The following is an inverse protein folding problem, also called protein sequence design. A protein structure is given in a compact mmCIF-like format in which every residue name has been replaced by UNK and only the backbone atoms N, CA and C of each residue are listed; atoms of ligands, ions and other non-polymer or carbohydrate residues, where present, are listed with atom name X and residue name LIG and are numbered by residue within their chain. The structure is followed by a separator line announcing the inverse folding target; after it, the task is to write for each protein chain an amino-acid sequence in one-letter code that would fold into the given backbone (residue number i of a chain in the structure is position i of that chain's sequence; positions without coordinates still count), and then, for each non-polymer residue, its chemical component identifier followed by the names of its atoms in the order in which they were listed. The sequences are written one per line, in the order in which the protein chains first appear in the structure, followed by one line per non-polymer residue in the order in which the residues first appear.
data_IF_323133451265
#
_entry.id   IF_323133451265
#
_cell.length_a   1.000
_cell.length_b   1.000
_cell.length_c   1.000
_cell.angle_alpha   90.00
_cell.angle_beta   90.00
_cell.angle_gamma   90.00
#
_symmetry.space_group_name_H-M   'P 1'
#
loop_
_entity.id
_entity.type
_entity.pdbx_description
1 polymer ?
#
# COMPACT_ATOMS: atom_id res chain seq x y z
N UNK A 1 27.80 -6.64 4.63
CA UNK A 1 27.40 -5.52 5.96
C UNK A 1 26.61 -5.45 5.16
N UNK A 2 25.73 -4.91 4.28
CA UNK A 2 24.74 -3.57 4.05
C UNK A 2 22.87 -4.43 4.52
N UNK A 3 22.82 -5.74 3.67
CA UNK A 3 21.77 -6.98 4.39
C UNK A 3 21.56 -6.97 5.62
N UNK A 4 22.99 -6.78 6.59
CA UNK A 4 22.79 -7.07 8.02
C UNK A 4 21.88 -5.70 8.62
N UNK A 5 22.44 -4.46 7.78
CA UNK A 5 22.08 -2.98 8.77
C UNK A 5 20.39 -2.99 7.89
N UNK A 6 20.24 -3.31 6.46
CA UNK A 6 18.69 -3.15 6.53
C UNK A 6 17.96 -4.26 7.54
N UNK A 7 18.07 -5.46 7.56
CA UNK A 7 17.09 -6.58 8.60
C UNK A 7 17.30 -5.59 9.83
N UNK A 8 18.37 -5.52 10.24
CA UNK A 8 18.37 -4.53 11.88
C UNK A 8 17.24 -3.20 11.68
N UNK A 9 17.23 -2.83 10.61
CA UNK A 9 16.08 -1.49 10.48
C UNK A 9 14.76 -1.74 10.68
N UNK A 10 14.44 -2.68 9.69
CA UNK A 10 13.45 -3.40 9.63
C UNK A 10 12.60 -3.83 11.11
N UNK A 11 13.57 -4.48 11.52
CA UNK A 11 13.30 -5.08 13.03
C UNK A 11 13.40 -3.76 13.70
N UNK A 12 13.80 -3.27 14.20
CA UNK A 12 13.88 -1.82 15.17
C UNK A 12 11.98 -0.99 14.75
N UNK A 13 12.09 -0.93 13.29
CA UNK A 13 10.50 -0.52 13.34
C UNK A 13 9.52 -1.34 13.50
N UNK A 14 9.53 -2.52 13.46
CA UNK A 14 8.54 -3.34 13.57
C UNK A 14 8.20 -3.71 15.07
N UNK A 15 9.46 -3.45 15.92
CA UNK A 15 9.38 -3.29 17.66
C UNK A 15 9.25 -2.22 17.69
N UNK A 16 9.64 -0.61 17.14
CA UNK A 16 9.13 0.64 17.88
C UNK A 16 7.29 0.40 17.85
N UNK A 17 6.88 0.05 16.43
CA UNK A 17 5.67 0.25 16.39
C UNK A 17 4.84 -1.21 16.82
N UNK A 18 5.58 -2.08 17.86
CA UNK A 18 5.01 -3.28 18.15
C UNK A 18 4.42 -4.21 17.47
N UNK A 19 4.70 -4.26 16.38
CA UNK A 19 4.01 -5.12 15.17
C UNK A 19 5.37 -6.23 14.54
N UNK A 20 4.58 -7.20 13.74
CA UNK A 20 5.38 -8.44 13.45
C UNK A 20 5.46 -8.48 12.10
N UNK A 21 5.80 -7.22 11.24
CA UNK A 21 5.77 -8.08 9.66
C UNK A 21 7.19 -8.02 8.53
N UNK A 22 7.93 -8.33 9.10
CA UNK A 22 8.76 -8.96 8.47
C UNK A 22 8.97 -10.53 8.01
N UNK A 23 9.54 -10.69 7.13
CA UNK A 23 9.20 -11.87 6.31
C UNK A 23 8.46 -12.00 4.93
N UNK A 24 9.11 -13.09 3.54
CA UNK A 24 7.87 -13.35 3.07
C UNK A 24 7.16 -14.54 3.13
N UNK A 25 5.99 -14.29 2.34
CA UNK A 25 5.11 -15.67 2.56
C UNK A 25 4.28 -15.78 1.33
N UNK A 26 4.78 -16.85 0.52
CA UNK A 26 4.94 -17.57 -0.72
C UNK A 26 3.56 -18.75 -0.66
N UNK A 27 2.46 -18.91 0.87
CA UNK A 27 2.17 -19.85 0.69
C UNK A 27 0.78 -19.84 -0.30
N UNK A 28 0.34 -18.95 -0.51
CA UNK A 28 -1.00 -18.95 -0.58
C UNK A 28 -1.15 -17.80 -2.32
N UNK A 29 0.17 -17.58 -2.51
CA UNK A 29 0.36 -17.27 -3.91
C UNK A 29 -0.24 -18.11 -5.44
N UNK A 30 -0.41 -17.39 -6.74
CA UNK A 30 -1.22 -17.92 -7.46
C UNK A 30 -0.70 -16.88 -8.74
N UNK A 31 -1.12 -17.24 -9.98
CA UNK A 31 -1.19 -16.63 -11.03
C UNK A 31 -1.36 -15.30 -10.89
N UNK A 32 -2.14 -15.16 -10.27
CA UNK A 32 -3.01 -13.46 -10.29
C UNK A 32 -2.78 -12.57 -8.86
N UNK A 33 -2.12 -13.34 -8.27
CA UNK A 33 -2.06 -12.97 -6.55
C UNK A 33 -0.57 -13.11 -6.35
N UNK A 34 0.12 -12.14 -5.67
CA UNK A 34 2.10 -12.14 -5.65
C UNK A 34 1.70 -12.46 -4.35
N UNK A 35 3.19 -13.09 -3.83
CA UNK A 35 3.04 -13.55 -2.86
C UNK A 35 3.52 -12.39 -1.66
N UNK A 36 3.02 -12.59 -0.69
CA UNK A 36 3.25 -11.08 0.51
C UNK A 36 4.72 -11.14 0.60
N UNK A 37 5.13 -9.64 0.64
CA UNK A 37 6.17 -9.01 0.58
C UNK A 37 6.23 -7.60 0.81
N UNK A 38 6.60 -7.11 2.37
CA UNK A 38 6.74 -6.03 3.24
C UNK A 38 7.15 -5.00 2.19
N UNK A 39 6.89 -4.23 2.20
CA UNK A 39 7.36 -2.66 1.56
C UNK A 39 8.18 -2.49 2.58
N UNK A 40 9.86 -1.62 1.89
CA UNK A 40 10.48 -1.64 3.11
C UNK A 40 10.54 0.00 3.28
N UNK A 41 10.98 -0.24 4.87
CA UNK A 41 10.29 0.77 5.90
C UNK A 41 11.20 2.45 5.49
N UNK A 42 12.58 2.06 4.57
CA UNK A 42 13.36 3.19 4.40
C UNK A 42 11.68 3.62 2.61
N UNK A 43 11.44 3.12 2.25
CA UNK A 43 10.50 3.48 1.37
C UNK A 43 9.12 4.40 1.80
N UNK A 44 8.56 3.90 2.33
CA UNK A 44 7.29 4.01 3.82
C UNK A 44 8.12 5.80 4.24
N UNK A 45 9.10 5.73 4.63
CA UNK A 45 9.79 7.31 5.39
C UNK A 45 9.78 8.11 4.85
N UNK A 46 10.09 8.17 3.03
CA UNK A 46 10.15 8.91 1.48
C UNK A 46 9.04 8.96 1.78
N UNK A 47 7.65 7.84 1.40
CA UNK A 47 6.40 8.31 1.13
C UNK A 47 5.56 9.37 2.66
N UNK A 48 5.98 8.67 3.72
CA UNK A 48 5.07 9.60 4.81
C UNK A 48 5.69 11.49 4.86
N UNK A 49 6.74 11.27 3.99
CA UNK A 49 7.92 12.80 4.31
C UNK A 49 7.25 13.52 2.89
N UNK A 50 6.83 13.55 1.74
CA UNK A 50 6.33 13.70 0.64
C UNK A 50 5.55 14.57 0.79
N UNK A 51 4.58 14.82 2.31
CA UNK A 51 3.60 15.89 1.82
C UNK A 51 2.56 15.41 1.66
N UNK A 52 2.23 13.98 0.47
CA UNK A 52 0.93 13.88 0.02
C UNK A 52 -0.48 13.07 0.95
N UNK A 53 0.62 12.69 2.49
CA UNK A 53 -0.33 11.92 3.33
C UNK A 53 -0.50 12.56 4.74
N UNK A 54 -1.47 13.41 4.77
CA UNK A 54 -1.74 13.96 6.62
C UNK A 54 -2.87 13.52 7.03
N UNK A 55 -2.82 14.15 8.67
CA UNK A 55 -3.76 13.56 9.35
C UNK A 55 -4.88 13.31 9.05
N UNK A 56 -5.60 14.31 8.11
CA UNK A 56 -6.81 14.34 7.15
C UNK A 56 -7.21 13.46 7.01
N UNK A 57 -6.43 12.23 6.20
CA UNK A 57 -6.43 11.67 4.68
C UNK A 57 -6.72 10.25 6.10
N UNK A 58 -7.85 9.35 4.38
CA UNK A 58 -7.81 8.06 4.95
C UNK A 58 -7.25 7.34 3.94
N UNK A 59 -6.44 6.31 4.21
CA UNK A 59 -5.53 5.72 3.10
C UNK A 59 -6.23 3.81 2.81
N UNK A 60 -6.15 3.39 2.09
CA UNK A 60 -7.08 2.21 1.65
C UNK A 60 -5.83 1.80 1.23
N UNK A 61 -5.47 0.49 2.03
CA UNK A 61 -3.88 -0.33 1.07
C UNK A 61 -4.50 -1.59 0.69
N UNK A 62 -4.40 -1.95 -0.65
CA UNK A 62 -4.96 -2.94 -0.78
C UNK A 62 -3.30 -3.92 -1.07
N UNK A 63 -4.45 -5.27 -0.44
CA UNK A 63 -3.09 -6.38 -0.55
C UNK A 63 -2.13 -6.01 0.46
N UNK A 64 -2.36 -5.44 2.17
CA UNK A 64 -1.92 -5.26 2.82
C UNK A 64 -1.07 -6.18 3.52
N UNK A 65 -1.42 -6.87 3.24
CA UNK A 65 -0.47 -8.34 3.73
C UNK A 65 -0.78 -8.11 5.44
N UNK A 66 0.65 -7.86 6.83
CA UNK A 66 0.36 -7.89 7.87
C UNK A 66 0.39 -6.38 8.42
N UNK A 67 0.39 -5.69 7.53
CA UNK A 67 -0.17 -4.30 7.54
C UNK A 67 1.00 -3.43 8.39
N UNK A 68 2.22 -3.48 7.39
CA UNK A 68 3.16 -2.50 7.52
C UNK A 68 2.77 -1.10 7.40
N UNK A 69 2.21 -0.95 6.19
CA UNK A 69 2.03 0.02 5.52
C UNK A 69 1.12 0.86 6.47
N UNK A 70 0.12 0.75 6.79
CA UNK A 70 -0.63 0.91 7.52
C UNK A 70 -0.54 1.52 8.69
N UNK A 71 0.36 0.48 9.68
CA UNK A 71 0.74 0.72 10.87
C UNK A 71 1.79 1.79 10.94
N UNK A 72 2.64 1.91 9.89
CA UNK A 72 3.45 3.07 9.75
C UNK A 72 3.32 4.19 9.29
N UNK A 73 2.63 4.44 8.62
CA UNK A 73 1.60 5.56 7.61
C UNK A 73 1.20 6.19 9.06
N UNK A 74 0.22 5.49 9.19
CA UNK A 74 -0.95 5.51 10.45
C UNK A 74 -0.22 6.29 11.78
N UNK A 75 1.57 5.87 11.98
CA UNK A 75 2.05 6.40 13.02
C UNK A 75 2.62 7.70 12.67
N UNK A 76 3.41 7.72 11.53
CA UNK A 76 3.99 9.10 11.09
C UNK A 76 3.13 10.30 10.83
N UNK A 77 2.19 10.41 9.97
CA UNK A 77 1.20 10.87 9.50
C UNK A 77 0.03 11.37 10.14
N UNK A 78 -0.17 10.27 10.72
CA UNK A 78 -1.63 10.65 11.88
C UNK A 78 -2.59 10.01 11.17
N UNK A 79 -2.99 9.53 9.67
CA UNK A 79 -3.84 9.45 9.03
C UNK A 79 -4.48 8.71 9.47
N UNK A 80 -5.59 8.06 9.24
CA UNK A 80 -6.28 6.65 9.13
C UNK A 80 -5.88 5.81 7.80
N UNK A 81 -5.84 4.39 8.73
CA UNK A 81 -5.73 3.54 6.86
C UNK A 81 -6.98 2.29 7.19
N UNK A 82 -7.36 1.92 5.95
CA UNK A 82 -7.75 0.82 5.97
C UNK A 82 -7.32 -0.70 5.35
N UNK A 83 -6.74 -1.79 5.53
CA UNK A 83 -5.78 -2.76 5.13
C UNK A 83 -6.99 -3.28 4.19
N UNK A 84 -6.80 -3.86 3.41
CA UNK A 84 -7.93 -4.98 2.37
C UNK A 84 -7.33 -5.73 2.05
N UNK A 85 -6.43 -7.51 2.99
CA UNK A 85 -6.33 -8.60 2.66
C UNK A 85 -7.09 -9.73 2.23
N UNK A 86 -7.12 -10.82 0.80
CA UNK A 86 -7.52 -11.86 0.74
C UNK A 86 -7.25 -12.89 1.66
N UNK A 87 -6.27 -12.76 1.88
CA UNK A 87 -5.17 -14.57 2.09
C UNK A 87 -5.90 -14.17 4.32
N UNK A 88 -6.84 -15.12 4.06
CA UNK A 88 -7.35 -14.76 5.74
C UNK A 88 -5.83 -15.43 6.90
N UNK A 89 -5.15 -16.65 6.64
CA UNK A 89 -4.24 -16.16 7.41
C UNK A 89 -3.03 -15.07 7.77
N UNK A 90 -3.03 -14.51 6.17
CA UNK A 90 -2.14 -13.44 6.64
C UNK A 90 -2.73 -12.17 7.32
N UNK A 91 -4.41 -11.83 6.75
CA UNK A 91 -5.25 -10.84 7.48
C UNK A 91 -5.30 -11.44 9.12
N UNK A 92 -5.11 -12.64 9.90
CA UNK A 92 -5.12 -12.93 10.81
C UNK A 92 -3.92 -12.50 11.47
N UNK A 93 -2.93 -12.28 11.26
CA UNK A 93 -1.43 -11.79 11.30
C UNK A 93 -1.76 -9.84 11.55
N UNK A 94 -2.38 -9.41 10.62
CA UNK A 94 -2.67 -8.03 10.72
C UNK A 94 -3.82 -7.82 11.83
N UNK A 95 -4.99 -8.62 11.91
CA UNK A 95 -5.30 -8.42 13.43
C UNK A 95 -4.58 -8.40 14.41
N UNK A 96 -3.58 -9.60 14.68
CA UNK A 96 -2.68 -9.64 15.39
C UNK A 96 -2.04 -8.59 15.81
N UNK A 97 -1.29 -8.08 15.03
CA UNK A 97 -0.56 -6.73 15.00
C UNK A 97 -1.37 -5.56 15.62
N UNK A 98 -2.89 -5.37 15.34
CA UNK A 98 -3.74 -4.63 15.91
C UNK A 98 -4.03 -4.43 17.07
N UNK A 99 -3.52 -5.58 17.78
CA UNK A 99 -3.98 -6.12 19.31
C UNK A 99 -3.14 -5.40 20.31
N UNK A 100 -1.56 -5.20 19.52
CA UNK A 100 -0.85 -4.22 20.18
C UNK A 100 -0.32 -2.97 19.74
N UNK A 101 -0.43 -2.84 18.52
CA UNK A 101 0.34 -1.61 17.53
C UNK A 101 -0.41 -0.48 18.53
N UNK A 102 1.35 0.29 18.06
CA UNK A 102 1.11 1.59 18.32
C UNK A 102 0.30 2.36 18.04
N UNK A 103 -0.11 1.98 16.33
CA UNK A 103 -1.50 2.76 15.87
C UNK A 103 -2.61 2.28 15.20
N UNK A 104 -2.85 1.17 16.24
CA UNK A 104 -4.32 0.37 16.19
C UNK A 104 -4.93 1.29 16.43
N UNK A 105 -5.65 2.29 16.87
CA UNK A 105 -6.75 3.28 17.09
C UNK A 105 -6.86 4.12 15.89
N UNK A 106 -6.50 3.43 14.84
CA UNK A 106 -6.24 4.67 13.47
C UNK A 106 -6.27 3.55 12.29
N UNK A 107 -6.19 2.55 12.76
CA UNK A 107 -5.78 1.30 11.71
C UNK A 107 -6.99 0.22 11.32
N UNK A 108 -7.44 0.31 10.49
CA UNK A 108 -8.38 -1.13 10.38
C UNK A 108 -8.01 -2.05 9.24
N UNK A 109 -8.54 -2.98 9.22
CA UNK A 109 -8.22 -4.32 8.69
C UNK A 109 -9.70 -5.25 8.30
N UNK A 110 -9.64 -5.56 6.86
CA UNK A 110 -10.74 -5.93 6.18
C UNK A 110 -10.52 -7.30 5.17
N UNK A 111 -10.95 -8.32 5.90
CA UNK A 111 -10.75 -9.59 5.07
C UNK A 111 -11.89 -9.42 3.83
N UNK A 112 -11.07 -9.35 2.66
CA UNK A 112 -12.21 -9.38 1.52
C UNK A 112 -11.43 -10.13 0.09
N UNK A 113 -12.07 -9.70 -0.82
CA UNK A 113 -11.39 -9.93 -2.74
C UNK A 113 -11.51 -8.38 -2.48
N UNK A 114 -10.33 -7.69 -3.22
CA UNK A 114 -10.06 -6.90 -3.29
C UNK A 114 -11.42 -6.29 -4.81
N UNK A 115 -11.32 -7.32 -5.81
CA UNK A 115 -12.77 -6.93 -6.72
C UNK A 115 -14.15 -6.64 -6.24
N UNK A 116 -14.00 -7.40 -5.20
CA UNK A 116 -15.54 -7.18 -4.37
C UNK A 116 -15.84 -5.86 -3.68
N UNK A 117 -14.84 -5.47 -3.22
CA UNK A 117 -15.02 -4.56 -1.77
C UNK A 117 -15.12 -3.16 -2.54
N UNK A 118 -16.12 -2.61 -1.76
CA UNK A 118 -16.64 -1.27 -1.74
C UNK A 118 -15.56 0.09 -1.38
N UNK A 119 -15.39 0.52 -2.09
CA UNK A 119 -14.02 1.72 -1.37
C UNK A 119 -14.88 2.85 -0.64
N UNK A 120 -14.96 3.15 0.40
CA UNK A 120 -15.45 3.66 1.08
C UNK A 120 -15.43 5.27 1.21
N UNK A 121 -16.33 5.82 1.45
CA UNK A 121 -16.05 7.31 0.23
C UNK A 121 -15.58 8.40 1.57
N UNK A 122 -14.85 8.07 2.46
CA UNK A 122 -13.93 8.32 3.51
C UNK A 122 -12.55 8.76 3.11
N UNK A 123 -12.41 7.21 2.19
CA UNK A 123 -11.13 7.18 1.44
C UNK A 123 -10.48 8.19 0.43
N UNK A 124 -9.33 8.91 0.84
CA UNK A 124 -8.92 9.90 -0.46
C UNK A 124 -7.58 9.74 -0.82
N UNK A 125 -6.81 8.10 -0.41
CA UNK A 125 -5.70 7.77 -0.60
C UNK A 125 -5.63 6.34 -1.08
N UNK A 126 -5.21 5.73 -1.69
CA UNK A 126 -5.00 4.49 -2.48
C UNK A 126 -3.30 3.95 -2.24
N UNK A 127 -3.19 3.09 -1.63
CA UNK A 127 -1.91 2.19 -2.29
C UNK A 127 -2.51 1.18 -2.82
N UNK A 128 -0.64 0.68 -3.75
CA UNK A 128 -0.55 -0.51 -4.11
C UNK A 128 0.80 -1.00 -3.88
N UNK A 129 1.08 -1.82 -3.69
CA UNK A 129 2.13 -2.67 -4.11
C UNK A 129 2.19 -3.70 -4.98
N UNK A 130 1.92 -3.74 -5.99
CA UNK A 130 1.91 -4.63 -7.20
C UNK A 130 0.91 -5.82 -6.66
N UNK A 131 -0.06 -5.84 -5.74
CA UNK A 131 -0.73 -7.18 -5.15
C UNK A 131 -1.25 -8.09 -5.85
N UNK A 132 -1.47 -7.69 -7.56
CA UNK A 132 -2.11 -8.67 -8.23
C UNK A 132 -1.69 -8.28 -9.45
N UNK A 133 -2.86 -9.49 -10.94
CA UNK A 133 -1.81 -9.37 -11.61
C UNK A 133 -2.97 -7.83 -12.60
N UNK A 134 -2.58 -7.89 -13.52
CA UNK A 134 -3.08 -6.50 -14.56
C UNK A 134 -4.99 -6.34 -14.59
N UNK A 135 -5.35 -7.52 -14.32
CA UNK A 135 -6.65 -8.19 -15.05
C UNK A 135 -7.48 -7.77 -13.85
N UNK A 136 -6.66 -8.35 -12.88
CA UNK A 136 -7.30 -7.86 -11.19
C UNK A 136 -7.67 -6.14 -10.99
N UNK A 137 -6.36 -5.70 -11.41
CA UNK A 137 -5.90 -4.09 -11.16
C UNK A 137 -7.13 -3.33 -11.75
N UNK A 138 -7.71 -4.18 -13.25
CA UNK A 138 -8.37 -3.10 -13.75
C UNK A 138 -10.03 -3.27 -13.57
N UNK A 139 -10.45 -4.42 -12.71
CA UNK A 139 -11.57 -4.77 -11.99
C UNK A 139 -11.35 -3.77 -11.14
N UNK A 140 -10.25 -3.46 -10.17
CA UNK A 140 -10.55 -2.83 -8.61
C UNK A 140 -10.73 -1.62 -8.81
N UNK A 141 -9.95 -1.01 -9.63
CA UNK A 141 -9.78 0.46 -10.56
C UNK A 141 -11.12 0.61 -11.40
N UNK A 142 -11.70 0.29 -11.19
CA UNK A 142 -13.35 0.33 -11.72
C UNK A 142 -14.31 0.40 -10.50
N UNK A 143 -14.07 -0.16 -8.95
CA UNK A 143 -14.47 -0.21 -7.77
C UNK A 143 -14.22 1.44 -7.16
N UNK A 144 -12.62 1.52 -7.51
CA UNK A 144 -12.29 2.96 -7.05
C UNK A 144 -13.36 4.20 -8.01
N UNK A 145 -13.10 3.98 -9.15
CA UNK A 145 -14.06 5.03 -10.26
C UNK A 145 -15.68 5.11 -10.04
N UNK A 146 -15.54 3.69 -9.45
CA UNK A 146 -17.04 3.91 -8.90
C UNK A 146 -17.65 5.01 -7.59
N UNK A 147 -16.90 4.42 -6.93
CA UNK A 147 -16.96 5.47 -5.47
C UNK A 147 -16.71 6.64 -5.69
N UNK A 148 -15.64 7.11 -6.77
CA UNK A 148 -15.17 8.32 -7.28
C UNK A 148 -16.49 9.54 -7.48
N UNK A 149 -17.06 8.55 -8.73
CA UNK A 149 -18.13 8.93 -9.33
C UNK A 149 -19.56 9.34 -8.13
N UNK A 150 -19.82 8.57 -7.38
CA UNK A 150 -20.78 8.30 -6.26
C UNK A 150 -20.56 9.73 -5.11
N UNK A 151 -19.31 9.57 -4.65
CA UNK A 151 -18.58 10.74 -4.16
C UNK A 151 -17.38 11.41 -4.77
N UNK A 152 -17.83 12.54 -5.38
CA UNK A 152 -16.25 13.03 -5.79
C UNK A 152 -15.44 14.02 -4.47
N UNK A 153 -14.30 13.48 -4.96
CA UNK A 153 -13.09 14.27 -4.05
C UNK A 153 -11.91 14.04 -4.47
N UNK A 154 -11.01 14.49 -3.78
CA UNK A 154 -9.18 14.41 -4.10
C UNK A 154 -8.90 13.25 -3.74
N UNK A 155 -8.84 12.19 -4.81
CA UNK A 155 -8.24 10.80 -5.02
C UNK A 155 -7.08 10.36 -5.62
N UNK A 156 -6.29 10.46 -4.57
CA UNK A 156 -4.61 10.00 -5.02
C UNK A 156 -4.56 8.63 -5.40
N UNK A 157 -4.06 7.71 -5.73
CA UNK A 157 -3.50 6.20 -5.91
C UNK A 157 -1.83 6.47 -6.52
N UNK A 158 -1.05 5.72 -5.38
CA UNK A 158 -0.39 5.45 -5.49
C UNK A 158 0.46 4.01 -5.44
N UNK A 159 1.63 3.94 -6.22
CA UNK A 159 1.79 2.76 -7.51
C UNK A 159 3.21 2.55 -7.30
N UNK A 160 3.54 1.62 -5.56
CA UNK A 160 4.76 1.51 -5.55
C UNK A 160 5.39 0.48 -5.97
N UNK A 161 6.79 0.06 -6.80
CA UNK A 161 7.19 -1.06 -7.53
C UNK A 161 6.87 -1.00 -8.68
N UNK A 162 5.87 -0.20 -9.86
CA UNK A 162 4.48 -0.93 -10.51
C UNK A 162 5.86 -1.47 -11.67
N UNK A 163 4.95 -2.26 -12.08
CA UNK A 163 5.33 -2.99 -13.44
C UNK A 163 5.09 -2.15 -14.72
N UNK A 164 5.71 -2.39 -15.85
CA UNK A 164 5.47 -1.51 -17.09
C UNK A 164 4.14 -1.89 -17.90
N UNK A 165 3.49 -2.87 -17.51
CA UNK A 165 2.37 -3.09 -18.13
C UNK A 165 1.24 -2.40 -16.94
N UNK A 166 1.38 -2.06 -15.80
CA UNK A 166 1.02 -0.91 -14.62
C UNK A 166 0.83 0.07 -15.47
N UNK A 167 1.75 0.35 -15.77
CA UNK A 167 1.94 2.30 -15.65
C UNK A 167 0.84 2.09 -17.29
N UNK A 168 1.52 1.00 -18.17
CA UNK A 168 1.33 1.25 -19.59
C UNK A 168 -0.33 1.20 -19.74
N UNK A 169 -1.40 0.50 -18.67
CA UNK A 169 -2.57 0.62 -18.43
C UNK A 169 -2.92 1.63 -17.98
N UNK A 170 -2.53 2.24 -16.18
CA UNK A 170 -2.61 3.49 -16.20
C UNK A 170 -2.87 4.74 -17.03
N UNK A 171 -2.05 4.62 -17.84
CA UNK A 171 -1.63 6.01 -18.80
C UNK A 171 -2.78 6.04 -19.93
N UNK A 172 -3.48 4.80 -20.18
CA UNK A 172 -4.68 4.85 -20.81
C UNK A 172 -5.89 5.29 -20.41
N UNK A 173 -6.20 5.35 -18.78
CA UNK A 173 -7.61 5.69 -18.27
C UNK A 173 -7.40 6.66 -18.42
N UNK A 174 -8.66 7.38 -18.95
CA UNK A 174 -9.28 8.65 -19.44
C UNK A 174 -9.72 9.55 -17.70
N UNK A 175 -9.73 8.95 -16.29
CA UNK A 175 -9.75 9.93 -15.32
C UNK A 175 -8.70 9.63 -14.63
N UNK A 176 -7.30 8.92 -15.05
CA UNK A 176 -6.72 9.13 -14.66
C UNK A 176 -5.34 10.20 -14.88
N UNK A 177 -5.11 11.19 -14.41
CA UNK A 177 -3.83 12.15 -14.52
C UNK A 177 -2.58 11.25 -13.79
N UNK A 178 -1.34 11.33 -14.54
CA UNK A 178 -0.17 11.34 -13.80
C UNK A 178 -0.14 12.49 -13.16
N UNK A 179 0.23 12.83 -12.00
CA UNK A 179 0.10 13.75 -10.54
C UNK A 179 1.73 13.80 -9.86
N UNK A 180 2.70 13.11 -9.64
CA UNK A 180 3.98 12.96 -8.94
C UNK A 180 4.47 12.09 -9.25
N UNK A 181 6.25 11.67 -8.99
CA UNK A 181 6.71 10.42 -8.81
C UNK A 181 7.72 10.74 -7.29
N UNK A 182 7.42 9.52 -6.52
CA UNK A 182 8.23 9.42 -5.29
C UNK A 182 9.12 8.65 -5.82
N UNK A 183 10.45 9.39 -6.09
CA UNK A 183 11.70 8.37 -6.43
C UNK A 183 12.64 7.79 -5.46
N UNK A 184 12.49 6.50 -5.15
CA UNK A 184 13.48 5.37 -4.60
C UNK A 184 14.39 4.95 -4.88
N UNK A 185 14.74 4.77 -5.61
CA UNK A 185 16.38 4.12 -6.59
C UNK A 185 17.69 4.29 -5.84
N UNK A 186 17.43 5.86 -4.99
CA UNK A 186 18.55 5.98 -4.07
C UNK A 186 18.95 5.27 -3.26
N UNK A 187 17.82 4.71 -2.40
CA UNK A 187 17.39 3.82 -1.07
C UNK A 187 18.23 2.41 -1.45
N UNK A 188 18.56 1.67 -2.39
CA UNK A 188 18.92 0.20 -3.01
C UNK A 188 20.33 0.52 -3.73
N UNK A 189 20.87 -1.04 -3.70
CA UNK A 189 21.96 -0.83 -4.12
C UNK A 189 21.51 -1.53 -6.01
N UNK A 190 21.59 -0.66 -7.37
CA UNK A 190 21.79 -0.50 -8.27
C UNK A 190 20.77 0.08 -8.95
N UNK A 191 20.69 0.04 -10.48
CA UNK A 191 19.44 0.86 -10.99
C UNK A 191 18.29 0.67 -11.07
N UNK A 192 17.94 -0.24 -10.49
CA UNK A 192 16.22 -0.35 -10.33
C UNK A 192 15.22 0.65 -10.96
N UNK A 193 14.64 0.57 -12.01
CA UNK A 193 14.24 1.74 -12.20
C UNK A 193 12.77 1.45 -11.86
N UNK A 194 12.08 0.69 -11.03
CA UNK A 194 10.97 -0.02 -10.38
C UNK A 194 11.21 0.55 -9.26
N UNK A 195 11.90 0.92 -8.62
CA UNK A 195 12.10 1.63 -7.27
C UNK A 195 11.49 3.36 -7.02
N UNK A 196 10.09 3.26 -7.40
CA UNK A 196 9.64 4.62 -7.19
C UNK A 196 7.84 4.37 -6.52
N UNK A 197 7.28 5.17 -6.19
CA UNK A 197 5.70 5.26 -6.27
C UNK A 197 5.28 6.20 -7.09
N UNK A 198 4.57 5.85 -8.02
CA UNK A 198 3.87 6.96 -9.38
C UNK A 198 2.82 6.95 -8.80
N UNK A 199 1.93 8.36 -8.93
CA UNK A 199 0.82 8.92 -8.45
C UNK A 199 0.20 9.47 -9.28
N UNK A 200 -1.08 8.88 -9.21
CA UNK A 200 -2.12 9.21 -10.50
C UNK A 200 -2.97 10.16 -9.64
N UNK A 201 -3.52 10.79 -10.34
CA UNK A 201 -4.83 11.58 -9.25
C UNK A 201 -6.93 11.17 -10.71
N UNK A 202 -7.40 11.22 -9.69
CA UNK A 202 -8.35 11.02 -10.10
C UNK A 202 -9.34 12.30 -10.29
N UNK A 203 -9.61 12.28 -11.84
CA UNK A 203 -10.39 13.53 -12.25
C UNK A 203 -11.87 13.09 -12.80
#
# INVERSE_FOLDING_TARGET
MKKSQENDEEQKWDKLLQIHTTGRDDSNSDQYRYPYEPTPYTVLERFANSGLLCRENTLLDYGCGKGRVDFFLSYQTRCHTIGVEYNERIYEKAVENREQGVAAGRTEFVLADAVQFSVPAEVDRIYFFNPFSIEILKKVLARVLESYYENPRELLLFFYYPSDEYISYLMTVDELIFSDEIDCRDLFLGENKRERIVVFEVE
#
